data_IF_871603178214
#
_entry.id   IF_871603178214
#
_cell.length_a   1.000
_cell.length_b   1.000
_cell.length_c   1.000
_cell.angle_alpha   90.00
_cell.angle_beta   90.00
_cell.angle_gamma   90.00
#
_symmetry.space_group_name_H-M   'P 1'
#
loop_
_entity.id
_entity.type
_entity.pdbx_description
1 polymer ?
#
# COMPACT_ATOMS: atom_id res chain seq x y z
N UNK A 1 -35.82 -27.68 -56.39
CA UNK A 1 -36.05 -26.70 -55.36
C UNK A 1 -36.25 -27.26 -54.59
N UNK A 2 -34.82 -27.21 -53.31
CA UNK A 2 -34.75 -27.53 -51.88
C UNK A 2 -34.32 -26.02 -51.57
N UNK A 3 -35.10 -26.05 -50.44
CA UNK A 3 -35.06 -24.50 -49.63
C UNK A 3 -34.35 -25.47 -48.31
N UNK A 4 -33.51 -24.65 -48.25
CA UNK A 4 -32.72 -25.51 -47.02
C UNK A 4 -33.07 -24.20 -46.10
N UNK A 5 -33.55 -24.57 -44.82
CA UNK A 5 -33.86 -24.12 -43.79
C UNK A 5 -32.43 -23.37 -43.15
N UNK A 6 -32.48 -22.06 -42.88
CA UNK A 6 -31.67 -21.15 -42.11
C UNK A 6 -31.90 -21.32 -40.60
N UNK A 7 -31.25 -22.24 -40.26
CA UNK A 7 -30.74 -22.48 -38.08
C UNK A 7 -30.77 -20.87 -37.59
N UNK A 8 -32.05 -20.50 -37.17
CA UNK A 8 -32.13 -19.20 -36.77
C UNK A 8 -31.15 -19.84 -35.14
N UNK A 9 -29.58 -19.35 -35.07
CA UNK A 9 -28.87 -19.43 -33.94
C UNK A 9 -29.93 -18.52 -33.01
N UNK A 10 -30.18 -18.62 -32.35
CA UNK A 10 -30.66 -17.75 -30.88
C UNK A 10 -30.09 -17.52 -29.86
N UNK A 11 -29.32 -16.80 -29.86
CA UNK A 11 -27.83 -16.01 -29.01
C UNK A 11 -29.11 -15.91 -27.49
N UNK A 12 -28.67 -17.35 -26.57
CA UNK A 12 -29.08 -17.41 -25.56
C UNK A 12 -28.28 -16.44 -24.68
N UNK A 13 -29.34 -15.18 -24.79
CA UNK A 13 -28.43 -14.06 -23.76
C UNK A 13 -28.39 -15.14 -22.23
N UNK A 14 -26.74 -14.74 -21.58
CA UNK A 14 -26.74 -15.47 -19.82
C UNK A 14 -28.32 -14.68 -19.43
N UNK A 15 -28.57 -15.67 -18.44
CA UNK A 15 -29.44 -15.69 -17.48
C UNK A 15 -28.94 -14.26 -16.67
N UNK A 16 -30.76 -13.53 -16.25
CA UNK A 16 -30.18 -12.41 -15.34
C UNK A 16 -28.99 -12.45 -14.87
N UNK A 17 -28.30 -11.60 -14.81
CA UNK A 17 -27.09 -11.58 -13.71
C UNK A 17 -27.64 -11.25 -12.61
N UNK A 18 -27.79 -12.17 -11.49
CA UNK A 18 -27.98 -11.88 -10.08
C UNK A 18 -27.38 -10.56 -10.00
N UNK A 19 -27.46 -9.21 -9.08
CA UNK A 19 -27.39 -8.33 -9.16
C UNK A 19 -25.39 -8.64 -7.60
N UNK A 20 -24.81 -8.34 -8.30
CA UNK A 20 -23.48 -8.48 -7.73
C UNK A 20 -23.76 -8.22 -6.17
N UNK A 21 -23.42 -9.71 -5.69
CA UNK A 21 -23.50 -9.68 -3.78
C UNK A 21 -22.11 -8.24 -3.50
N UNK A 22 -22.57 -7.48 -2.69
CA UNK A 22 -21.98 -6.14 -2.08
C UNK A 22 -21.24 -6.82 -0.73
N UNK A 23 -19.54 -6.81 -0.54
CA UNK A 23 -19.23 -7.33 0.46
C UNK A 23 -18.91 -6.19 1.53
N UNK A 24 -19.95 -5.96 1.94
CA UNK A 24 -20.27 -5.11 3.07
C UNK A 24 -18.86 -4.89 4.40
N UNK A 25 -19.34 -5.96 5.00
CA UNK A 25 -17.77 -6.34 5.92
C UNK A 25 -16.56 -5.93 5.61
N UNK A 26 -16.04 -6.15 4.34
CA UNK A 26 -14.64 -5.82 3.73
C UNK A 26 -14.52 -3.99 3.67
N UNK A 27 -15.56 -3.58 3.71
CA UNK A 27 -16.19 -1.81 3.56
C UNK A 27 -16.08 -1.61 5.06
N UNK A 28 -16.79 -2.02 5.48
CA UNK A 28 -16.27 -1.53 7.18
C UNK A 28 -14.85 -2.37 7.84
N UNK A 29 -14.64 -2.70 7.29
CA UNK A 29 -13.29 -3.25 7.91
C UNK A 29 -12.74 -2.68 7.12
N UNK A 30 -12.10 -2.30 6.02
CA UNK A 30 -11.36 -1.15 5.54
C UNK A 30 -11.79 0.23 5.89
N UNK A 31 -12.99 0.66 6.38
CA UNK A 31 -12.80 1.81 7.67
C UNK A 31 -12.05 1.76 8.34
N UNK A 32 -12.18 0.76 9.32
CA UNK A 32 -12.03 0.65 10.49
C UNK A 32 -10.79 0.32 10.88
N UNK A 33 -10.02 -0.34 10.26
CA UNK A 33 -8.63 -0.74 10.32
C UNK A 33 -7.66 0.00 10.07
N UNK A 34 -7.41 1.45 10.23
CA UNK A 34 -6.86 2.79 10.55
C UNK A 34 -7.03 3.31 11.32
N UNK A 35 -8.08 3.05 12.49
CA UNK A 35 -9.31 3.90 13.27
C UNK A 35 -8.59 2.74 14.47
N UNK A 36 -8.36 1.40 14.21
CA UNK A 36 -8.54 0.58 15.63
C UNK A 36 -7.90 0.69 16.71
N UNK A 37 -7.14 1.09 16.70
CA UNK A 37 -6.62 1.42 18.01
C UNK A 37 -7.27 2.44 18.85
N UNK A 38 -7.94 3.44 18.45
CA UNK A 38 -8.81 4.32 19.42
C UNK A 38 -10.41 3.67 19.79
N UNK A 39 -10.43 2.67 19.34
CA UNK A 39 -11.80 1.80 19.70
C UNK A 39 -11.61 0.62 20.53
N UNK A 40 -10.49 -0.13 19.78
CA UNK A 40 -10.39 -1.65 20.28
C UNK A 40 -10.72 -1.34 21.86
N UNK A 41 -9.33 -0.41 22.76
CA UNK A 41 -9.95 -0.95 24.29
C UNK A 41 -11.55 -0.33 24.64
N UNK A 42 -12.96 -0.22 23.91
CA UNK A 42 -14.28 -0.84 23.53
C UNK A 42 -14.66 -2.11 23.40
N UNK A 43 -14.26 -2.57 22.94
CA UNK A 43 -14.59 -3.65 21.68
C UNK A 43 -13.63 -4.97 22.57
N UNK A 44 -14.54 -5.85 22.77
CA UNK A 44 -14.68 -6.88 23.42
C UNK A 44 -13.30 -8.24 22.92
N UNK A 45 -12.48 -8.49 24.18
CA UNK A 45 -11.28 -9.73 23.61
C UNK A 45 -11.73 -10.70 23.92
N UNK A 46 -12.13 -11.79 23.33
CA UNK A 46 -12.63 -13.03 23.27
C UNK A 46 -11.67 -14.03 23.49
N UNK A 47 -10.09 -13.46 24.05
CA UNK A 47 -9.14 -14.12 24.30
C UNK A 47 -8.73 -15.62 22.96
N UNK A 48 -7.30 -16.13 23.36
CA UNK A 48 -6.58 -16.74 22.29
C UNK A 48 -6.42 -16.23 20.82
N UNK A 49 -6.11 -14.78 21.69
CA UNK A 49 -5.70 -14.00 19.74
C UNK A 49 -6.96 -13.53 18.89
N UNK A 50 -8.02 -14.35 19.53
CA UNK A 50 -9.79 -13.78 18.91
C UNK A 50 -10.37 -12.41 19.42
N UNK A 51 -9.95 -11.40 18.49
CA UNK A 51 -10.06 -9.92 18.87
C UNK A 51 -11.80 -9.40 17.66
N UNK A 52 -12.28 -8.41 18.10
CA UNK A 52 -13.61 -8.02 16.96
C UNK A 52 -12.74 -7.62 15.55
N UNK A 53 -11.35 -7.54 15.22
CA UNK A 53 -10.98 -7.27 14.13
C UNK A 53 -10.47 -8.62 13.16
N UNK A 54 -10.46 -9.79 13.82
CA UNK A 54 -10.16 -11.07 13.22
C UNK A 54 -11.81 -11.37 12.77
N UNK A 55 -12.42 -11.24 13.76
CA UNK A 55 -13.96 -11.61 13.47
C UNK A 55 -14.08 -10.64 12.08
N UNK A 56 -14.32 -9.50 11.71
CA UNK A 56 -14.10 -8.79 10.80
C UNK A 56 -13.71 -9.03 9.62
N UNK A 57 -12.55 -9.82 9.92
CA UNK A 57 -11.88 -10.32 8.65
C UNK A 57 -12.11 -11.71 8.26
N UNK A 58 -13.02 -12.70 9.24
CA UNK A 58 -13.74 -13.69 9.03
C UNK A 58 -14.78 -13.33 8.41
N UNK A 59 -15.51 -12.57 8.29
CA UNK A 59 -16.81 -12.17 8.00
C UNK A 59 -16.49 -11.57 6.61
N UNK A 60 -15.37 -10.67 6.14
CA UNK A 60 -15.37 -10.20 5.24
C UNK A 60 -14.73 -11.27 4.36
N UNK A 61 -13.82 -12.42 4.08
CA UNK A 61 -13.50 -13.65 3.89
C UNK A 61 -14.85 -14.24 3.73
N UNK A 62 -15.64 -14.89 4.16
CA UNK A 62 -16.68 -15.67 4.19
C UNK A 62 -17.72 -15.15 3.27
N UNK A 63 -17.45 -13.62 3.40
CA UNK A 63 -18.74 -12.76 2.33
C UNK A 63 -17.95 -12.61 0.63
N UNK A 64 -16.64 -12.61 0.94
CA UNK A 64 -15.83 -12.93 -0.82
C UNK A 64 -15.74 -13.84 -1.59
N UNK A 65 -16.24 -14.95 -0.60
CA UNK A 65 -15.98 -16.40 -0.82
C UNK A 65 -17.88 -16.19 -1.91
N UNK A 66 -18.54 -15.55 -1.51
CA UNK A 66 -19.92 -15.47 -2.05
C UNK A 66 -20.17 -14.51 -3.29
N UNK A 67 -19.15 -13.61 -3.25
CA UNK A 67 -19.36 -12.27 -4.00
C UNK A 67 -18.86 -12.25 -5.68
N UNK A 68 -18.61 -13.59 -5.77
CA UNK A 68 -18.16 -14.68 -7.31
C UNK A 68 -16.85 -13.52 -8.28
N UNK A 69 -15.93 -12.69 -7.84
CA UNK A 69 -14.81 -11.91 -8.35
C UNK A 69 -13.89 -12.81 -8.65
N UNK A 70 -13.65 -14.54 -7.76
CA UNK A 70 -12.24 -14.91 -8.00
C UNK A 70 -11.21 -14.56 -7.75
N UNK A 71 -10.56 -15.43 -7.95
CA UNK A 71 -8.67 -14.82 -7.99
C UNK A 71 -8.54 -14.35 -9.48
N UNK A 72 -8.02 -13.65 -9.86
CA UNK A 72 -7.05 -13.27 -11.25
C UNK A 72 -6.28 -13.58 -11.33
N UNK A 73 -6.20 -14.97 -12.69
CA UNK A 73 -4.95 -15.04 -13.20
C UNK A 73 -3.69 -14.22 -14.64
N UNK A 74 -2.82 -14.95 -14.52
CA UNK A 74 -1.98 -14.04 -15.90
C UNK A 74 -1.29 -13.00 -14.76
N UNK A 75 -1.04 -12.34 -13.69
CA UNK A 75 -0.10 -11.56 -13.24
C UNK A 75 0.94 -11.40 -12.40
N UNK A 76 0.71 -12.73 -12.21
CA UNK A 76 1.91 -12.99 -10.74
C UNK A 76 2.33 -13.19 -9.64
N UNK A 77 1.51 -11.93 -9.38
CA UNK A 77 1.32 -10.83 -8.08
C UNK A 77 0.91 -12.08 -7.06
N UNK A 78 -0.30 -12.79 -7.24
CA UNK A 78 -0.92 -13.78 -6.01
C UNK A 78 0.19 -15.22 -6.10
N UNK A 79 0.64 -15.35 -7.19
CA UNK A 79 1.63 -16.83 -6.89
C UNK A 79 3.31 -16.06 -6.07
N UNK A 80 3.55 -14.71 -6.23
CA UNK A 80 4.63 -14.21 -5.39
C UNK A 80 4.16 -13.97 -3.78
N UNK A 81 2.54 -13.09 -3.84
CA UNK A 81 2.37 -12.96 -2.45
C UNK A 81 1.80 -14.11 -1.67
N UNK A 82 1.51 -15.14 -2.12
CA UNK A 82 0.91 -17.02 -1.31
C UNK A 82 2.70 -16.97 -0.93
N UNK A 83 4.14 -16.98 -2.00
CA UNK A 83 5.33 -17.42 -1.58
C UNK A 83 5.72 -16.84 -0.63
N UNK A 84 5.42 -15.76 -0.39
CA UNK A 84 5.87 -14.12 0.67
C UNK A 84 5.29 -14.70 1.85
N UNK A 85 3.98 -15.20 2.12
CA UNK A 85 3.33 -15.48 3.20
C UNK A 85 3.85 -16.81 3.69
N UNK A 86 3.97 -17.99 2.63
CA UNK A 86 4.41 -19.19 2.99
C UNK A 86 6.19 -19.08 3.35
N UNK A 87 6.99 -18.36 2.90
CA UNK A 87 8.22 -17.77 3.24
C UNK A 87 8.38 -17.24 4.83
N UNK A 88 7.01 -16.89 5.15
CA UNK A 88 6.87 -16.09 6.11
C UNK A 88 6.93 -17.46 7.55
N UNK A 89 5.92 -18.03 6.96
CA UNK A 89 5.16 -19.49 7.97
C UNK A 89 7.11 -20.25 7.83
N UNK A 90 7.52 -20.59 6.92
CA UNK A 90 9.03 -21.28 6.97
C UNK A 90 9.85 -20.27 7.85
N UNK A 91 9.90 -19.35 7.97
CA UNK A 91 11.04 -18.39 8.50
C UNK A 91 10.90 -18.68 10.12
N UNK A 92 8.99 -18.75 10.51
CA UNK A 92 8.70 -18.83 11.68
C UNK A 92 9.36 -20.33 11.86
N UNK A 93 8.64 -21.40 11.83
CA UNK A 93 9.17 -22.45 11.98
C UNK A 93 10.26 -22.64 12.51
N UNK A 94 11.72 -21.80 11.27
CA UNK A 94 12.95 -22.11 11.69
C UNK A 94 13.56 -21.36 12.92
N UNK A 95 13.05 -20.60 13.35
CA UNK A 95 13.12 -19.43 14.05
C UNK A 95 13.00 -19.42 15.40
N UNK A 96 11.60 -20.62 15.83
CA UNK A 96 11.11 -20.59 17.46
C UNK A 96 12.33 -21.03 18.07
N UNK A 97 13.68 -22.11 17.55
CA UNK A 97 14.05 -22.33 18.61
C UNK A 97 15.65 -21.48 19.28
N UNK A 98 15.51 -20.13 18.04
CA UNK A 98 16.68 -19.53 17.89
C UNK A 98 16.28 -18.18 18.95
N UNK A 99 15.66 -18.09 19.79
CA UNK A 99 14.80 -17.17 20.91
C UNK A 99 14.75 -17.50 22.15
N UNK A 100 15.25 -17.33 23.24
CA UNK A 100 14.43 -17.40 24.04
C UNK A 100 12.47 -17.30 24.83
N UNK A 101 12.18 -16.51 24.07
CA UNK A 101 10.80 -16.12 23.94
C UNK A 101 10.18 -15.90 23.13
N UNK A 102 9.52 -16.63 22.39
CA UNK A 102 8.81 -16.78 21.15
C UNK A 102 7.78 -16.51 21.09
N UNK A 103 6.81 -15.87 22.05
CA UNK A 103 5.35 -15.52 22.70
C UNK A 103 5.50 -14.20 21.55
N UNK A 104 3.99 -14.44 21.05
CA UNK A 104 3.84 -12.68 19.96
C UNK A 104 4.10 -13.41 18.85
N UNK A 105 5.34 -14.27 18.12
CA UNK A 105 5.17 -14.66 16.77
C UNK A 105 4.16 -14.72 15.88
N UNK A 106 3.53 -16.11 16.32
CA UNK A 106 2.51 -16.31 16.03
C UNK A 106 1.49 -14.54 15.58
N UNK A 107 1.23 -14.36 16.18
CA UNK A 107 0.38 -13.30 16.58
C UNK A 107 0.85 -12.08 15.35
N UNK A 108 2.38 -11.77 14.96
CA UNK A 108 2.72 -11.15 14.20
C UNK A 108 2.89 -11.35 12.79
N UNK A 109 2.94 -13.06 12.65
CA UNK A 109 2.72 -13.22 11.52
C UNK A 109 1.00 -13.48 10.77
N UNK A 110 0.18 -13.75 12.04
CA UNK A 110 -1.51 -13.92 11.46
C UNK A 110 -1.35 -12.34 11.33
N UNK A 111 -1.22 -11.29 11.93
CA UNK A 111 -1.39 -9.32 11.41
C UNK A 111 -0.62 -9.53 10.53
N UNK A 112 0.76 -9.62 9.95
CA UNK A 112 0.85 -9.73 8.40
C UNK A 112 0.03 -10.08 7.35
N UNK A 113 -0.26 -11.68 7.78
CA UNK A 113 -1.08 -12.47 6.76
C UNK A 113 -2.54 -11.53 6.66
N UNK A 114 -3.14 -11.07 7.64
CA UNK A 114 -4.12 -10.86 7.50
C UNK A 114 -4.42 -9.42 6.47
N UNK A 115 -2.85 -8.21 6.96
CA UNK A 115 -2.99 -7.39 5.99
C UNK A 115 -2.76 -7.67 4.29
N UNK A 116 -2.15 -8.75 4.12
CA UNK A 116 -1.75 -9.22 3.00
C UNK A 116 -3.09 -9.82 2.25
N UNK A 117 -3.81 -10.45 2.77
CA UNK A 117 -4.77 -10.94 2.29
C UNK A 117 -5.90 -9.82 1.58
N UNK A 118 -5.78 -8.60 2.23
CA UNK A 118 -6.54 -7.52 1.71
C UNK A 118 -6.26 -7.46 0.17
N UNK A 119 -5.11 -7.81 0.03
CA UNK A 119 -5.22 -7.96 -1.92
C UNK A 119 -6.00 -9.04 -2.62
N UNK A 120 -6.27 -10.09 -1.52
CA UNK A 120 -6.92 -11.50 -2.23
C UNK A 120 -8.38 -10.89 -1.74
N UNK A 121 -9.17 -10.62 -0.90
CA UNK A 121 -10.38 -9.78 -0.51
C UNK A 121 -10.81 -8.68 -1.54
N UNK A 122 -10.25 -7.88 -1.85
CA UNK A 122 -10.20 -7.07 -2.87
C UNK A 122 -10.49 -7.67 -4.53
N UNK A 123 -9.67 -8.24 -4.95
CA UNK A 123 -10.25 -9.59 -6.12
C UNK A 123 -11.55 -10.26 -5.75
N UNK A 124 -11.47 -11.23 -4.79
CA UNK A 124 -12.50 -11.62 -4.94
C UNK A 124 -13.84 -10.79 -4.50
N UNK A 125 -13.98 -9.93 -3.97
CA UNK A 125 -14.83 -8.96 -3.24
C UNK A 125 -15.87 -8.02 -4.78
N UNK A 126 -14.36 -7.43 -5.87
CA UNK A 126 -15.00 -6.37 -6.86
C UNK A 126 -15.14 -7.24 -8.14
N UNK A 127 -16.45 -7.37 -8.85
CA UNK A 127 -17.08 -7.70 -10.51
C UNK A 127 -16.93 -7.06 -11.14
N UNK A 128 -17.27 -5.77 -11.17
CA UNK A 128 -17.04 -4.84 -12.05
C UNK A 128 -16.47 -3.35 -11.15
N UNK A 129 -16.97 -2.28 -12.34
CA UNK A 129 -16.23 -1.11 -12.19
C UNK A 129 -16.45 -0.23 -10.89
N UNK A 130 -17.72 -0.43 -10.65
CA UNK A 130 -18.75 0.32 -9.44
C UNK A 130 -18.21 -0.02 -8.38
N UNK A 131 -18.36 -1.52 -8.34
CA UNK A 131 -17.65 -2.34 -7.09
C UNK A 131 -16.51 -1.78 -6.75
N UNK A 132 -15.29 -1.50 -7.55
CA UNK A 132 -13.98 -0.53 -7.53
C UNK A 132 -13.96 0.30 -6.80
N UNK A 133 -14.70 1.19 -7.24
CA UNK A 133 -14.55 3.04 -7.25
C UNK A 133 -15.13 2.51 -5.72
N UNK A 134 -16.30 1.87 -5.38
CA UNK A 134 -16.75 1.89 -4.04
C UNK A 134 -16.43 1.22 -2.73
N UNK A 135 -15.46 0.58 -3.22
CA UNK A 135 -14.40 -0.01 -2.58
C UNK A 135 -13.07 1.17 -2.25
N UNK A 136 -12.61 1.43 -3.09
CA UNK A 136 -11.67 2.57 -2.91
C UNK A 136 -12.01 3.70 -2.19
N UNK A 137 -13.49 4.08 -2.23
CA UNK A 137 -13.97 5.30 -1.96
C UNK A 137 -14.05 4.86 -0.43
N UNK A 138 -14.45 3.43 -0.21
CA UNK A 138 -14.48 3.18 1.57
C UNK A 138 -13.12 3.39 2.65
N UNK A 139 -12.15 3.75 1.42
CA UNK A 139 -10.84 3.60 1.81
C UNK A 139 -10.47 5.27 2.48
N UNK A 140 -10.88 6.07 1.51
CA UNK A 140 -11.22 7.61 2.33
C UNK A 140 -11.84 7.80 3.18
N UNK A 141 -12.91 7.25 3.37
CA UNK A 141 -13.50 7.49 4.72
C UNK A 141 -12.91 7.85 6.14
N UNK A 142 -12.03 7.02 6.52
CA UNK A 142 -11.29 7.40 7.79
C UNK A 142 -10.64 8.66 7.60
N UNK A 143 -10.09 9.04 6.44
CA UNK A 143 -9.07 10.22 6.16
C UNK A 143 -9.06 11.48 7.09
N UNK A 144 -10.36 12.14 7.08
CA UNK A 144 -10.97 12.82 8.23
C UNK A 144 -10.42 13.20 9.49
N UNK A 145 -11.36 12.06 10.04
CA UNK A 145 -11.10 11.54 11.35
C UNK A 145 -9.86 11.32 11.83
N UNK A 146 -8.84 10.78 10.92
CA UNK A 146 -7.31 10.40 11.23
C UNK A 146 -7.06 12.13 11.12
N UNK A 147 -7.05 12.87 10.04
CA UNK A 147 -6.79 14.19 10.24
C UNK A 147 -7.24 14.57 11.50
N UNK A 148 -8.41 15.04 11.80
CA UNK A 148 -8.82 15.58 12.96
C UNK A 148 -8.30 15.15 13.98
N UNK A 149 -7.88 13.87 14.46
CA UNK A 149 -7.36 13.35 15.66
C UNK A 149 -5.59 13.60 16.14
N UNK A 150 -4.96 13.24 14.58
CA UNK A 150 -3.69 14.61 14.30
C UNK A 150 -3.93 15.74 14.70
N UNK A 151 -4.54 16.56 14.50
CA UNK A 151 -4.47 17.83 14.46
C UNK A 151 -4.89 18.72 15.79
N UNK A 152 -5.59 17.48 16.59
CA UNK A 152 -5.70 17.80 18.09
C UNK A 152 -5.22 17.49 18.95
N UNK A 153 -4.21 16.50 18.68
CA UNK A 153 -2.68 16.34 19.19
C UNK A 153 -1.85 17.40 19.05
N UNK A 154 -1.62 17.86 17.94
CA UNK A 154 -0.60 18.94 17.39
C UNK A 154 -1.09 19.95 17.92
N UNK A 155 -2.11 20.54 18.11
CA UNK A 155 -2.64 21.71 18.55
C UNK A 155 -2.18 22.07 20.14
N UNK A 156 -1.57 20.98 20.45
CA UNK A 156 -0.82 20.88 22.47
C UNK A 156 0.70 21.68 22.61
N UNK A 157 0.81 21.40 21.47
CA UNK A 157 2.43 21.51 21.02
C UNK A 157 2.96 23.03 20.17
N UNK A 158 3.91 23.18 20.42
CA UNK A 158 4.85 24.55 19.91
C UNK A 158 5.01 23.92 18.97
N UNK A 159 4.61 25.02 17.89
CA UNK A 159 4.98 24.88 16.14
C UNK A 159 6.21 25.50 15.73
N UNK A 160 6.93 26.26 16.64
CA UNK A 160 8.33 26.90 16.59
C UNK A 160 9.71 26.06 16.61
N UNK A 161 9.82 25.17 17.60
CA UNK A 161 10.61 24.95 17.94
C UNK A 161 10.18 22.86 17.26
N UNK A 162 11.11 22.11 16.94
CA UNK A 162 10.74 20.67 17.07
C UNK A 162 11.23 20.04 18.18
N UNK A 163 10.78 19.05 19.01
CA UNK A 163 10.89 18.28 20.03
C UNK A 163 9.98 16.88 19.46
N UNK A 164 10.69 15.82 20.45
CA UNK A 164 10.23 14.62 20.26
C UNK A 164 8.91 14.26 20.25
N UNK A 165 8.27 15.24 21.45
CA UNK A 165 7.07 14.90 21.35
C UNK A 165 6.14 15.35 20.35
N UNK A 166 6.30 16.35 19.78
CA UNK A 166 5.80 16.64 18.82
C UNK A 166 5.14 15.41 17.04
N UNK A 167 6.20 14.11 17.29
CA UNK A 167 6.02 12.99 16.47
C UNK A 167 5.16 11.97 17.45
N UNK A 168 3.82 12.49 16.69
CA UNK A 168 2.17 11.73 17.19
C UNK A 168 1.84 10.92 16.35
N UNK A 169 1.46 10.01 16.61
CA UNK A 169 0.46 8.84 15.87
C UNK A 169 -0.48 9.49 15.31
N UNK A 170 -1.46 9.84 16.26
CA UNK A 170 -2.56 10.08 15.71
C UNK A 170 -3.53 8.63 16.17
N UNK A 171 -4.80 8.11 15.00
CA UNK A 171 -5.14 7.26 15.43
C UNK A 171 -4.25 5.89 15.35
N UNK A 172 -3.03 5.79 15.08
CA UNK A 172 -2.18 4.42 15.11
C UNK A 172 -1.33 4.51 16.36
N UNK A 173 -1.72 5.63 17.36
CA UNK A 173 -1.07 5.40 19.04
C UNK A 173 0.48 4.51 18.62
N UNK A 174 0.13 3.82 19.48
CA UNK A 174 1.68 2.82 19.41
C UNK A 174 2.43 2.27 18.11
N UNK A 175 1.66 2.46 17.10
CA UNK A 175 2.53 2.11 15.59
C UNK A 175 3.50 2.69 15.17
N UNK A 176 3.00 4.09 16.51
CA UNK A 176 4.42 5.32 15.81
C UNK A 176 3.61 6.43 14.78
N UNK A 177 4.64 7.19 14.52
CA UNK A 177 4.41 8.55 13.61
C UNK A 177 4.89 8.56 12.09
N UNK A 178 5.80 7.17 12.16
CA UNK A 178 6.17 7.44 10.68
C UNK A 178 5.41 6.31 10.08
N UNK A 179 4.41 5.38 10.88
CA UNK A 179 3.71 4.65 10.03
C UNK A 179 2.38 5.30 9.60
N UNK A 180 1.99 6.10 10.42
CA UNK A 180 0.92 6.96 10.15
C UNK A 180 1.08 8.15 9.22
N UNK A 181 2.56 8.30 9.17
CA UNK A 181 2.99 9.23 8.01
C UNK A 181 3.54 8.22 6.83
N UNK A 182 3.12 7.34 6.93
CA UNK A 182 3.49 6.46 5.57
C UNK A 182 2.23 6.22 5.16
N UNK A 183 1.30 6.17 5.97
CA UNK A 183 -0.17 5.58 5.48
C UNK A 183 -0.62 7.12 4.57
N UNK A 184 -0.67 8.27 5.46
CA UNK A 184 -0.89 9.45 4.86
C UNK A 184 -0.29 9.91 3.26
N UNK A 185 1.40 9.37 3.21
CA UNK A 185 1.99 9.62 2.03
C UNK A 185 1.21 8.38 0.68
N UNK A 186 0.66 7.75 1.30
CA UNK A 186 0.77 6.34 0.24
C UNK A 186 -1.36 6.99 -0.03
N UNK A 187 -2.23 6.98 0.43
CA UNK A 187 -3.24 7.29 0.42
C UNK A 187 -2.90 8.60 -0.29
N UNK A 188 -2.52 10.17 -0.05
CA UNK A 188 -2.37 10.83 -0.74
C UNK A 188 -2.08 11.13 -1.98
N UNK A 189 -0.71 9.83 -1.94
CA UNK A 189 -0.50 9.95 -3.75
C UNK A 189 -1.10 8.94 -4.43
N UNK A 190 -2.08 8.21 -4.14
CA UNK A 190 -2.91 7.23 -4.92
C UNK A 190 -4.44 7.93 -5.35
N UNK A 191 -4.39 8.79 -4.26
CA UNK A 191 -5.97 10.42 -4.60
C UNK A 191 -5.56 11.24 -5.19
N UNK A 192 -4.35 11.54 -5.69
CA UNK A 192 -3.28 12.80 -6.18
C UNK A 192 -3.69 11.84 -7.95
N UNK A 193 -3.08 10.56 -8.11
CA UNK A 193 -2.91 9.87 -9.40
C UNK A 193 -4.30 9.70 -9.56
N UNK A 194 -5.44 9.64 -9.00
CA UNK A 194 -6.62 9.62 -9.70
C UNK A 194 -7.23 11.16 -10.19
N UNK A 195 -6.96 12.33 -9.14
CA UNK A 195 -7.68 13.24 -9.31
C UNK A 195 -6.75 14.29 -10.37
N UNK A 196 -5.77 13.75 -10.79
CA UNK A 196 -4.53 14.59 -12.36
C UNK A 196 -5.31 13.14 -13.12
N UNK A 197 -5.44 12.43 -12.76
CA UNK A 197 -5.33 11.39 -14.18
C UNK A 197 -6.53 10.68 -14.61
N UNK A 198 -7.67 10.84 -14.13
CA UNK A 198 -8.69 10.59 -14.35
C UNK A 198 -10.07 11.48 -14.69
N UNK A 199 -10.96 11.35 -15.30
CA UNK A 199 -11.86 12.76 -15.93
C UNK A 199 -13.05 11.73 -15.09
N UNK A 200 -13.20 12.30 -13.28
CA UNK A 200 -14.48 12.17 -12.63
C UNK A 200 -15.26 13.16 -12.47
N UNK A 201 -16.17 12.72 -11.98
CA UNK A 201 -17.43 14.34 -11.38
C UNK A 201 -16.72 15.06 -10.88
N UNK A 202 -17.65 16.05 -10.27
CA UNK A 202 -16.94 17.29 -9.58
C UNK A 202 -17.37 16.71 -7.69
N UNK A 203 -18.18 16.15 -7.88
CA UNK A 203 -18.31 15.26 -6.04
C UNK A 203 -16.92 14.36 -5.98
N UNK A 204 -16.91 13.15 -7.23
CA UNK A 204 -15.38 12.79 -7.04
C UNK A 204 -14.26 13.77 -6.66
N UNK A 205 -13.84 14.54 -7.21
CA UNK A 205 -12.54 15.96 -7.42
C UNK A 205 -12.67 16.46 -6.15
N UNK A 206 -14.07 16.93 -5.63
CA UNK A 206 -14.25 17.07 -4.43
C UNK A 206 -13.52 16.78 -3.14
N UNK A 207 -14.30 15.22 -3.01
CA UNK A 207 -13.70 13.93 -2.13
C UNK A 207 -11.68 14.21 -2.56
N UNK A 208 -11.44 14.02 -3.79
CA UNK A 208 -10.00 13.34 -4.00
C UNK A 208 -8.91 14.60 -3.57
N UNK A 209 -9.91 15.93 -3.97
CA UNK A 209 -8.90 17.09 -3.29
C UNK A 209 -8.87 16.87 -1.82
N UNK A 210 -10.27 16.91 -1.38
CA UNK A 210 -10.70 17.41 0.05
C UNK A 210 -9.19 15.82 0.49
N UNK A 211 -9.30 14.86 0.50
CA UNK A 211 -8.31 13.61 0.94
C UNK A 211 -6.53 13.83 0.48
N UNK A 212 -6.65 14.74 -0.35
CA UNK A 212 -4.99 14.92 -1.34
C UNK A 212 -4.88 16.61 -0.14
N UNK A 213 -5.33 17.01 0.12
CA UNK A 213 -5.06 18.43 1.14
C UNK A 213 -4.91 17.90 2.73
N UNK A 214 -5.83 17.07 3.03
CA UNK A 214 -5.82 16.57 4.63
C UNK A 214 -4.32 15.57 4.80
N UNK A 215 -4.04 15.00 4.12
CA UNK A 215 -2.95 13.90 3.91
C UNK A 215 -1.82 14.40 3.84
N UNK A 216 -1.59 15.34 2.46
CA UNK A 216 -0.53 16.08 2.63
C UNK A 216 0.32 17.04 4.01
N UNK A 217 -0.57 17.92 4.36
CA UNK A 217 -0.90 18.69 5.61
C UNK A 217 -0.63 17.67 6.77
N UNK A 218 -1.12 16.35 7.07
CA UNK A 218 -1.08 15.29 7.80
C UNK A 218 0.75 15.09 7.71
N UNK A 219 1.14 14.91 6.55
CA UNK A 219 2.43 14.73 6.26
C UNK A 219 3.50 15.58 6.90
N UNK A 220 3.22 16.85 6.93
CA UNK A 220 3.94 17.62 7.26
C UNK A 220 3.55 17.84 8.81
N UNK A 221 2.83 17.65 9.17
CA UNK A 221 2.60 17.94 10.59
C UNK A 221 3.17 16.27 11.41
N UNK A 222 3.36 15.08 10.79
CA UNK A 222 4.38 14.50 11.03
C UNK A 222 5.54 14.14 11.75
N UNK A 223 6.24 14.96 11.14
CA UNK A 223 7.48 15.63 11.87
C UNK A 223 8.09 14.28 11.06
N UNK A 224 7.87 13.43 10.09
CA UNK A 224 8.95 12.70 9.89
C UNK A 224 9.45 13.11 8.73
N UNK A 225 10.91 12.81 8.52
CA UNK A 225 12.03 13.20 7.45
C UNK A 225 11.52 12.29 6.27
N UNK A 226 11.46 10.86 6.45
CA UNK A 226 11.36 9.69 5.86
C UNK A 226 10.44 10.35 4.57
N UNK A 227 8.93 10.13 5.43
CA UNK A 227 7.68 10.95 4.57
C UNK A 227 7.99 11.69 3.69
N UNK A 228 8.81 13.25 4.19
CA UNK A 228 9.58 14.09 3.34
C UNK A 228 9.78 13.58 1.90
N UNK A 229 11.01 12.78 2.30
CA UNK A 229 11.50 12.20 0.92
C UNK A 229 10.36 11.73 0.25
N UNK A 230 9.73 10.46 0.78
CA UNK A 230 8.90 9.58 0.26
C UNK A 230 7.98 10.39 -0.73
N UNK A 231 6.91 10.92 0.06
CA UNK A 231 6.44 11.82 -0.46
C UNK A 231 6.83 12.34 -1.89
N UNK A 232 7.83 13.17 -2.06
CA UNK A 232 8.44 14.03 -2.84
C UNK A 232 8.97 12.63 -3.86
N UNK A 233 9.45 11.73 -3.59
CA UNK A 233 9.58 11.09 -4.25
C UNK A 233 8.36 10.15 -5.53
N UNK A 234 7.77 10.27 -4.30
CA UNK A 234 6.33 9.18 -5.11
C UNK A 234 5.99 10.60 -5.87
N UNK A 235 5.71 12.16 -6.02
CA UNK A 235 4.82 12.65 -6.79
C UNK A 235 5.45 13.02 -8.28
N UNK A 236 7.40 12.99 -7.77
CA UNK A 236 8.61 13.08 -8.76
C UNK A 236 7.84 11.38 -10.35
N UNK A 237 7.12 10.51 -9.25
CA UNK A 237 7.33 9.76 -10.38
C UNK A 237 5.46 9.55 -11.17
N UNK A 238 4.73 10.14 -10.61
CA UNK A 238 3.38 10.40 -10.75
C UNK A 238 3.98 11.31 -11.99
N UNK A 239 4.58 12.81 -11.58
CA UNK A 239 5.04 14.17 -12.62
C UNK A 239 5.31 13.03 -13.81
N UNK A 240 6.33 12.50 -14.28
CA UNK A 240 7.17 11.75 -14.72
C UNK A 240 6.64 10.84 -15.98
N UNK A 241 5.31 9.56 -15.40
CA UNK A 241 4.74 9.02 -15.37
C UNK A 241 3.43 9.58 -16.36
N UNK A 242 2.86 11.25 -16.02
CA UNK A 242 1.83 11.37 -16.05
C UNK A 242 1.79 12.17 -17.79
N UNK A 243 0.53 11.93 -18.45
CA UNK A 243 0.45 12.52 -19.68
C UNK A 243 0.38 14.01 -19.73
N UNK A 244 0.23 14.41 -18.38
CA UNK A 244 -0.26 16.29 -18.68
C UNK A 244 1.20 16.27 -17.73
N UNK A 245 2.45 16.29 -17.90
CA UNK A 245 3.74 16.66 -17.00
C UNK A 245 4.20 17.51 -17.55
N UNK A 246 3.91 18.26 -18.48
CA UNK A 246 3.72 19.23 -18.55
C UNK A 246 3.40 20.51 -18.34
N UNK A 247 2.10 20.39 -18.00
CA UNK A 247 1.37 21.17 -17.46
C UNK A 247 1.46 21.18 -15.56
N UNK A 248 1.82 20.29 -15.12
CA UNK A 248 2.30 19.77 -14.00
C UNK A 248 3.18 20.82 -13.41
N UNK A 249 4.41 20.76 -14.45
CA UNK A 249 5.29 21.15 -13.97
C UNK A 249 5.85 22.16 -13.35
N UNK A 250 5.11 23.16 -13.78
CA UNK A 250 5.41 24.53 -13.29
C UNK A 250 4.75 24.62 -11.81
N UNK A 251 3.56 24.10 -11.86
CA UNK A 251 2.60 23.90 -10.70
C UNK A 251 3.42 23.61 -9.35
N UNK A 252 4.02 22.20 -9.68
CA UNK A 252 5.10 21.57 -8.82
C UNK A 252 6.23 21.79 -8.38
N UNK A 253 6.92 23.00 -9.79
CA UNK A 253 8.18 23.60 -9.31
C UNK A 253 7.74 24.76 -8.06
N UNK A 254 6.32 25.93 -8.44
CA UNK A 254 5.96 27.14 -7.60
C UNK A 254 5.99 26.02 -6.55
N UNK A 255 5.32 24.98 -6.47
CA UNK A 255 5.26 24.54 -5.28
C UNK A 255 6.34 24.33 -4.24
N UNK A 256 6.93 23.72 -4.58
CA UNK A 256 8.34 23.42 -4.09
C UNK A 256 9.30 24.90 -3.79
N UNK A 257 9.04 25.79 -4.13
CA UNK A 257 9.76 27.14 -4.28
C UNK A 257 8.90 27.74 -2.52
N UNK A 258 7.57 27.46 -2.80
CA UNK A 258 6.62 28.29 -1.54
C UNK A 258 6.11 26.95 -0.45
N UNK A 259 6.97 25.85 -0.84
CA UNK A 259 6.93 24.69 0.40
C UNK A 259 7.10 24.95 1.55
N UNK A 260 8.36 25.76 1.68
CA UNK A 260 9.68 25.94 2.68
C UNK A 260 8.62 27.11 3.66
N UNK A 261 8.30 28.27 2.80
CA UNK A 261 7.24 28.70 3.45
C UNK A 261 6.27 28.72 4.15
N UNK A 262 5.54 28.24 3.82
CA UNK A 262 4.43 27.19 4.05
C UNK A 262 4.48 25.88 5.45
N UNK A 263 5.45 25.81 5.64
CA UNK A 263 5.62 24.87 6.48
C UNK A 263 5.73 25.61 7.77
N UNK A 264 5.00 24.78 8.74
CA UNK A 264 5.36 25.35 10.36
C UNK A 264 7.25 25.26 10.39
N UNK A 265 7.54 25.94 11.17
CA UNK A 265 9.29 26.53 11.60
C UNK A 265 9.48 24.56 12.02
N UNK A 266 9.09 24.72 13.15
CA UNK A 266 9.43 22.97 13.61
C UNK A 266 9.55 22.11 12.49
N UNK A 267 9.07 21.80 11.03
CA UNK A 267 8.96 20.82 10.05
C UNK A 267 9.96 21.16 9.39
N UNK A 268 10.08 22.82 9.46
CA UNK A 268 11.45 22.73 8.70
C UNK A 268 12.74 22.74 9.34
N UNK A 269 13.05 22.97 10.67
CA UNK A 269 14.10 22.85 11.31
C UNK A 269 14.06 20.96 11.09
N UNK A 270 13.27 20.07 11.18
CA UNK A 270 13.24 18.86 11.49
C UNK A 270 13.73 18.22 9.82
N UNK A 271 13.28 19.18 8.61
CA UNK A 271 13.48 19.15 7.55
C UNK A 271 15.05 18.63 7.30
N UNK A 272 15.63 20.48 7.93
CA UNK A 272 17.20 20.33 7.99
C UNK A 272 17.92 19.80 8.49
N UNK A 273 17.45 19.15 9.33
CA UNK A 273 18.45 18.24 10.15
C UNK A 273 18.42 16.84 9.69
N UNK A 274 18.09 16.43 8.49
CA UNK A 274 18.29 15.39 7.74
C UNK A 274 19.78 15.73 6.95
N UNK A 275 20.45 14.90 7.84
CA UNK A 275 22.58 15.40 7.47
C UNK A 275 22.93 13.45 7.13
N UNK A 276 24.04 13.49 6.31
CA UNK A 276 24.72 11.92 6.28
C UNK A 276 26.02 12.12 6.94
N UNK A 277 26.40 13.38 7.56
CA UNK A 277 27.82 13.15 8.27
C UNK A 277 27.72 13.45 9.72
N UNK A 278 28.54 12.10 10.04
CA UNK A 278 28.69 11.97 11.52
C UNK A 278 28.49 12.44 12.44
N UNK A 279 29.08 14.05 11.82
CA UNK A 279 29.15 14.88 12.83
C UNK A 279 28.08 15.28 13.54
N UNK A 280 26.81 15.76 12.60
CA UNK A 280 25.84 16.30 12.58
C UNK A 280 24.49 15.74 12.81
N UNK A 281 24.62 14.04 12.49
CA UNK A 281 23.93 13.15 12.77
C UNK A 281 23.06 12.95 14.00
N UNK A 282 21.60 12.90 13.85
CA UNK A 282 20.99 12.77 15.67
C UNK A 282 21.21 11.24 16.18
N UNK A 283 20.55 10.80 17.57
CA UNK A 283 20.90 9.83 17.77
C UNK A 283 20.20 8.89 17.66
N UNK A 284 19.02 9.10 16.98
CA UNK A 284 18.22 8.17 15.64
C UNK A 284 18.84 7.60 14.29
N UNK A 285 19.87 8.20 14.13
CA UNK A 285 20.26 8.09 12.80
C UNK A 285 21.54 6.92 13.16
N UNK A 286 22.24 7.62 14.10
CA UNK A 286 23.21 6.30 14.65
C UNK A 286 22.69 5.11 15.07
N UNK A 287 22.16 5.12 15.64
CA UNK A 287 21.34 3.84 16.66
C UNK A 287 20.70 2.95 15.04
N UNK A 288 20.54 3.84 13.93
CA UNK A 288 20.16 2.67 12.83
C UNK A 288 21.00 1.75 12.03
N UNK A 289 22.24 2.87 12.48
CA UNK A 289 24.01 2.05 11.55
C UNK A 289 24.31 1.01 12.34
N UNK A 290 24.15 1.17 13.75
CA UNK A 290 24.60 0.19 14.53
C UNK A 290 23.22 -1.20 14.44
N UNK A 291 21.83 -1.33 14.13
CA UNK A 291 21.50 -2.44 13.69
C UNK A 291 21.28 -2.57 13.11
N UNK A 292 21.90 -2.09 11.43
CA UNK A 292 22.17 -2.31 10.00
C UNK A 292 23.22 -3.12 10.28
N UNK A 293 24.46 -2.68 11.20
CA UNK A 293 25.77 -3.46 11.06
C UNK A 293 25.39 -5.03 11.86
N UNK A 294 24.65 -5.46 12.98
CA UNK A 294 24.15 -6.40 14.19
C UNK A 294 23.65 -7.24 12.70
N UNK A 295 21.81 -6.62 12.12
CA UNK A 295 21.81 -7.40 10.83
C UNK A 295 22.28 -8.06 9.94
N UNK A 296 23.59 -6.83 9.33
CA UNK A 296 24.73 -7.83 8.17
C UNK A 296 25.35 -8.96 8.99
N UNK A 297 25.89 -8.58 10.27
CA UNK A 297 26.65 -9.35 11.29
C UNK A 297 25.91 -11.08 11.29
N UNK A 298 24.60 -11.01 11.73
CA UNK A 298 23.97 -12.45 11.66
C UNK A 298 23.38 -12.67 10.73
N UNK A 299 23.03 -12.05 9.66
CA UNK A 299 23.46 -12.60 8.24
C UNK A 299 24.21 -13.27 7.54
N UNK A 300 25.02 -13.05 7.79
CA UNK A 300 27.30 -13.79 7.63
C UNK A 300 26.81 -14.80 8.28
N UNK A 301 25.95 -15.04 8.88
CA UNK A 301 26.14 -15.97 9.92
C UNK A 301 25.05 -17.01 9.49
N UNK A 302 24.04 -17.02 8.79
CA UNK A 302 23.07 -17.77 8.42
C UNK A 302 22.31 -17.30 7.44
N UNK A 303 23.22 -17.30 6.00
CA UNK A 303 23.37 -16.70 5.12
C UNK A 303 21.74 -17.43 4.11
N UNK A 304 21.38 -18.51 4.28
CA UNK A 304 20.34 -18.90 3.62
C UNK A 304 18.88 -18.63 3.78
N UNK A 305 18.72 -19.04 5.27
CA UNK A 305 17.45 -19.32 5.94
C UNK A 305 17.18 -18.32 6.53
N UNK A 306 18.32 -17.86 7.11
CA UNK A 306 17.62 -16.31 8.30
C UNK A 306 18.18 -16.88 9.59
N UNK A 307 17.77 -16.05 10.85
CA UNK A 307 17.43 -16.30 12.06
C UNK A 307 16.12 -16.44 12.35
N UNK A 308 15.37 -16.38 11.77
CA UNK A 308 13.93 -16.67 11.72
C UNK A 308 13.08 -15.25 11.86
N UNK A 309 11.62 -15.52 11.66
CA UNK A 309 10.82 -14.46 11.35
C UNK A 309 10.60 -14.04 12.49
N UNK A 310 10.75 -12.20 12.73
CA UNK A 310 10.86 -12.01 13.90
C UNK A 310 11.46 -11.94 15.24
N UNK A 311 12.83 -12.61 14.73
CA UNK A 311 13.80 -12.69 15.62
C UNK A 311 14.35 -11.91 16.12
N UNK A 312 14.76 -10.53 15.03
CA UNK A 312 16.08 -9.44 15.21
C UNK A 312 15.66 -8.55 16.65
N UNK A 313 14.59 -8.69 16.88
CA UNK A 313 14.58 -7.52 18.54
C UNK A 313 14.77 -7.90 19.38
N UNK A 314 15.06 -9.47 19.63
CA UNK A 314 15.39 -9.96 20.91
C UNK A 314 16.86 -9.66 20.93
N UNK A 315 17.03 -9.90 22.43
CA UNK A 315 18.43 -9.25 22.91
C UNK A 315 19.77 -10.94 22.35
N UNK A 316 19.17 -11.37 22.21
CA UNK A 316 20.08 -12.71 21.49
C UNK A 316 20.77 -12.03 20.03
N UNK A 317 20.04 -10.79 19.55
CA UNK A 317 20.04 -10.96 17.96
C UNK A 317 20.69 -9.23 17.83
N UNK A 318 19.71 -8.31 18.83
CA UNK A 318 19.95 -6.89 18.77
C UNK A 318 20.41 -5.99 20.51
N UNK A 319 21.19 -5.82 20.05
CA UNK A 319 22.11 -5.19 21.55
C UNK A 319 21.42 -3.91 22.65
N UNK A 320 19.90 -4.03 21.77
CA UNK A 320 19.21 -2.80 22.16
C UNK A 320 17.39 -3.45 22.06
N UNK A 321 17.44 -4.60 21.85
CA UNK A 321 15.89 -4.83 21.32
C UNK A 321 15.08 -4.06 20.34
N UNK A 322 15.43 -3.86 19.60
CA UNK A 322 15.30 -3.11 18.56
C UNK A 322 14.73 -3.43 17.44
N UNK A 323 14.17 -3.06 16.05
CA UNK A 323 14.17 -3.72 14.76
C UNK A 323 15.32 -3.19 14.59
N UNK A 324 15.38 -3.62 13.02
CA UNK A 324 16.54 -3.01 12.01
C UNK A 324 16.23 -1.96 11.53
N UNK A 325 14.75 -1.03 11.43
CA UNK A 325 14.53 -0.09 10.85
C UNK A 325 14.90 -0.47 9.49
N UNK A 326 14.90 -1.29 8.74
CA UNK A 326 15.23 -1.21 7.29
C UNK A 326 14.39 -2.66 7.32
N UNK A 327 13.27 -2.95 6.01
CA UNK A 327 12.52 -3.67 5.95
C UNK A 327 13.26 -4.33 5.10
N UNK A 328 14.33 -4.27 4.03
CA UNK A 328 15.14 -4.91 3.00
C UNK A 328 16.46 -6.08 3.75
N UNK A 329 16.73 -5.35 4.92
CA UNK A 329 17.85 -5.98 5.88
C UNK A 329 17.08 -6.53 6.39
N UNK A 330 15.77 -6.30 7.01
CA UNK A 330 15.02 -7.59 7.80
C UNK A 330 14.72 -8.57 7.09
N UNK A 331 14.34 -8.54 5.98
CA UNK A 331 13.80 -9.82 5.53
C UNK A 331 15.11 -10.72 5.06
N UNK A 332 16.12 -10.09 4.86
CA UNK A 332 17.12 -10.94 4.26
C UNK A 332 18.03 -11.30 5.85
N UNK A 333 18.21 -10.36 6.76
CA UNK A 333 18.61 -11.02 8.07
C UNK A 333 17.64 -12.45 8.75
N UNK A 334 15.99 -11.63 8.73
CA UNK A 334 15.37 -12.93 9.33
C UNK A 334 14.74 -14.18 8.58
N UNK A 335 14.93 -13.88 6.85
CA UNK A 335 14.69 -15.23 6.20
C UNK A 335 15.86 -15.80 5.44
N UNK A 336 17.08 -15.07 4.98
CA UNK A 336 17.96 -15.09 4.49
C UNK A 336 18.35 -14.69 2.90
N UNK A 337 18.92 -15.02 1.99
CA UNK A 337 18.68 -15.44 0.60
C UNK A 337 17.26 -15.53 -0.10
N UNK A 338 17.10 -16.85 0.83
CA UNK A 338 15.44 -17.11 0.34
C UNK A 338 14.11 -16.37 0.87
N UNK A 339 14.65 -15.33 1.53
CA UNK A 339 13.72 -14.31 1.88
C UNK A 339 13.81 -13.18 0.93
N UNK A 340 14.78 -12.99 0.39
CA UNK A 340 15.63 -11.77 -0.30
C UNK A 340 14.88 -11.99 -2.07
N UNK A 341 15.29 -12.94 -2.28
CA UNK A 341 14.47 -13.70 -3.66
C UNK A 341 13.18 -13.83 -3.59
N UNK A 342 12.31 -13.67 -3.00
CA UNK A 342 10.98 -14.02 -2.80
C UNK A 342 10.69 -12.14 -2.69
N UNK A 343 11.30 -11.75 -1.35
CA UNK A 343 11.29 -9.90 -1.73
C UNK A 343 11.20 -9.51 -3.13
N UNK A 344 12.33 -9.94 -3.81
CA UNK A 344 13.04 -8.84 -4.83
C UNK A 344 11.54 -9.66 -6.60
N UNK A 345 10.99 -10.67 -5.99
CA UNK A 345 10.28 -11.59 -6.91
C UNK A 345 8.87 -10.86 -6.77
N UNK A 346 8.36 -10.63 -5.74
CA UNK A 346 7.06 -9.55 -5.29
C UNK A 346 7.27 -8.22 -5.80
N UNK A 347 8.52 -7.28 -5.19
CA UNK A 347 8.49 -5.91 -5.57
C UNK A 347 8.86 -6.51 -7.54
N UNK A 348 9.13 -6.84 -8.28
CA UNK A 348 9.05 -6.61 -9.43
C UNK A 348 7.76 -7.31 -10.55
N UNK A 349 6.97 -7.90 -9.26
CA UNK A 349 5.43 -8.46 -10.00
C UNK A 349 4.83 -7.28 -9.53
N UNK A 350 4.62 -6.61 -8.93
CA UNK A 350 4.15 -5.14 -8.50
C UNK A 350 4.51 -4.19 -9.24
N UNK A 351 5.62 -4.06 -9.61
CA UNK A 351 6.44 -3.19 -11.18
C UNK A 351 5.68 -3.26 -11.64
N UNK A 352 5.86 -4.89 -12.45
CA UNK A 352 5.55 -5.30 -13.55
C UNK A 352 3.98 -4.61 -13.50
N UNK A 353 3.14 -5.09 -12.52
CA UNK A 353 1.61 -4.75 -12.51
C UNK A 353 1.50 -3.32 -13.05
N UNK A 354 1.75 -2.52 -11.90
CA UNK A 354 1.84 -1.45 -12.53
C UNK A 354 2.25 -0.74 -13.87
N UNK A 355 3.35 -1.32 -14.86
CA UNK A 355 3.52 -1.09 -15.78
C UNK A 355 2.71 -1.15 -16.83
N UNK A 356 2.19 -2.56 -16.87
CA UNK A 356 1.12 -3.07 -17.40
C UNK A 356 -0.25 -2.60 -17.50
N UNK A 357 -0.43 -1.94 -16.35
CA UNK A 357 -2.11 -1.09 -16.06
C UNK A 357 -1.50 -0.08 -16.66
N UNK A 358 -0.30 0.53 -16.97
CA UNK A 358 -0.27 2.18 -17.25
C UNK A 358 0.16 1.92 -18.85
N UNK A 359 0.77 1.08 -19.19
CA UNK A 359 0.56 0.65 -20.82
C UNK A 359 -0.83 0.57 -21.44
N UNK A 360 -1.92 -0.23 -20.76
CA UNK A 360 -3.58 -0.59 -21.79
C UNK A 360 -4.27 0.45 -21.18
N UNK A 361 -4.22 1.14 -20.14
CA UNK A 361 -5.41 2.35 -20.03
C UNK A 361 -5.25 3.26 -20.78
N UNK A 362 -6.77 3.71 -21.01
CA UNK A 362 -7.39 4.81 -21.66
C UNK A 362 -7.01 6.16 -21.17
N UNK A 363 -6.55 7.16 -21.69
CA UNK A 363 -6.35 8.66 -21.20
C UNK A 363 -7.79 8.73 -20.77
N UNK A 364 -7.35 9.56 -19.26
CA UNK A 364 -8.50 9.80 -18.31
C UNK A 364 -9.50 9.04 -17.78
N UNK A 365 -8.88 7.63 -17.75
CA UNK A 365 -9.88 6.41 -17.45
C UNK A 365 -9.58 6.64 -15.55
N UNK A 366 -10.98 6.47 -14.91
CA UNK A 366 -10.67 5.71 -13.76
C UNK A 366 -9.38 4.96 -13.18
N UNK A 367 -9.14 3.45 -13.96
CA UNK A 367 -8.28 3.15 -13.58
C UNK A 367 -6.94 2.94 -13.70
N UNK A 368 -6.64 4.27 -15.18
CA UNK A 368 -5.74 5.05 -15.46
C UNK A 368 -5.31 5.76 -14.17
N UNK A 369 -5.97 6.50 -13.44
CA UNK A 369 -5.45 7.59 -12.42
C UNK A 369 -5.05 6.37 -11.38
N UNK A 370 -5.57 5.13 -10.85
CA UNK A 370 -5.22 4.58 -9.96
C UNK A 370 -3.80 4.14 -9.97
N UNK A 371 -3.80 3.50 -11.40
CA UNK A 371 -2.12 2.55 -11.71
C UNK A 371 -1.08 4.05 -11.25
N UNK A 372 -1.99 5.24 -11.89
CA UNK A 372 -0.38 6.46 -11.74
C UNK A 372 -0.53 6.86 -10.51
N UNK A 373 -1.60 6.35 -9.48
CA UNK A 373 -1.73 7.39 -7.95
C UNK A 373 -0.96 5.88 -7.29
N UNK A 374 -0.83 4.98 -7.93
CA UNK A 374 -0.58 3.83 -7.27
C UNK A 374 1.14 3.40 -7.43
N UNK A 375 1.74 3.90 -8.80
CA UNK A 375 3.32 3.44 -9.32
C UNK A 375 3.77 4.57 -7.92
N UNK A 376 3.30 5.98 -7.84
CA UNK A 376 3.94 7.34 -6.97
C UNK A 376 4.15 6.70 -5.74
N UNK A 377 3.02 5.68 -4.87
CA UNK A 377 2.78 5.33 -3.91
C UNK A 377 4.04 3.71 -3.84
N UNK A 378 3.95 3.21 -4.62
CA UNK A 378 4.85 2.58 -4.39
C UNK A 378 6.49 2.60 -4.23
N UNK A 379 6.46 3.37 -5.04
CA UNK A 379 7.75 4.26 -5.13
C UNK A 379 8.40 5.09 -4.03
N UNK A 380 7.16 5.56 -2.91
CA UNK A 380 7.12 6.11 -2.06
C UNK A 380 7.74 5.13 -0.99
N UNK A 381 7.14 3.94 -0.83
CA UNK A 381 7.49 3.32 -0.40
C UNK A 381 7.92 2.40 0.32
N UNK A 382 8.73 2.11 -1.46
CA UNK A 382 10.22 1.20 -1.45
C UNK A 382 11.35 2.62 -0.51
N UNK A 383 11.18 3.80 -0.75
CA UNK A 383 12.04 4.26 0.02
C UNK A 383 11.58 4.93 1.27
N UNK A 384 10.79 4.57 2.10
CA UNK A 384 9.98 4.77 3.04
C UNK A 384 10.27 3.25 3.46
N UNK A 385 10.97 2.49 3.01
CA UNK A 385 11.24 1.35 3.74
C UNK A 385 12.65 0.73 4.04
N UNK A 386 13.74 1.87 3.09
CA UNK A 386 14.80 1.72 3.09
C UNK A 386 15.52 2.03 4.80
N UNK A 387 14.16 3.11 5.43
CA UNK A 387 14.75 3.72 6.73
C UNK A 387 13.79 3.22 7.83
N UNK A 388 12.77 2.11 7.86
CA UNK A 388 12.03 1.58 8.56
C UNK A 388 11.32 0.49 8.08
N UNK A 389 10.14 -0.02 8.69
CA UNK A 389 9.70 -1.59 8.95
C UNK A 389 7.98 -1.22 8.19
N UNK A 390 8.15 -0.61 7.07
CA UNK A 390 6.36 -0.10 6.78
C UNK A 390 5.60 -1.07 6.56
N UNK A 391 6.29 -2.07 5.95
CA UNK A 391 5.56 -3.52 5.57
C UNK A 391 5.38 -4.47 6.52
N UNK A 392 5.84 -4.33 7.96
CA UNK A 392 5.23 -5.01 9.46
C UNK A 392 4.28 -4.49 9.36
N UNK A 393 3.56 -3.12 9.51
CA UNK A 393 2.74 -2.95 9.96
C UNK A 393 1.39 -2.57 9.50
N UNK A 394 0.54 -3.29 10.38
CA UNK A 394 -0.57 -4.17 9.19
C UNK A 394 -1.83 -3.00 9.30
N UNK A 395 -1.93 -1.96 10.12
CA UNK A 395 -2.95 -0.79 10.00
C UNK A 395 -1.94 -0.17 8.31
N UNK A 396 -1.15 0.20 8.38
CA UNK A 396 -0.70 0.97 7.19
C UNK A 396 -0.71 -0.26 5.83
N UNK A 397 -0.06 -0.96 5.84
CA UNK A 397 0.48 -2.24 4.97
C UNK A 397 -1.27 -2.70 4.04
N UNK A 398 -1.82 -2.71 4.94
CA UNK A 398 -3.72 -3.33 4.52
C UNK A 398 -4.25 -2.47 3.13
N UNK A 399 -4.12 -0.94 3.58
CA UNK A 399 -4.30 -0.04 2.62
C UNK A 399 -3.66 -0.78 1.12
N UNK A 400 -2.52 -0.56 0.94
CA UNK A 400 -1.75 -0.88 0.13
C UNK A 400 -1.94 -2.36 -0.39
N UNK A 401 -1.98 -3.04 0.15
CA UNK A 401 -2.67 -4.63 -0.58
C UNK A 401 -4.04 -4.75 -0.87
N UNK A 402 -4.44 -3.60 -0.48
CA UNK A 402 -6.36 -3.34 -0.98
C UNK A 402 -6.03 -2.84 -2.35
N UNK A 403 -5.37 -1.34 -2.44
CA UNK A 403 -5.11 -0.79 -4.02
C UNK A 403 -4.34 -1.57 -5.02
N UNK A 404 -3.30 -1.99 -4.58
CA UNK A 404 -2.60 -3.56 -5.50
C UNK A 404 -3.78 -4.53 -5.78
N UNK A 405 -4.52 -4.97 -4.87
CA UNK A 405 -5.86 -5.79 -5.17
C UNK A 405 -6.45 -5.24 -6.51
N UNK A 406 -7.29 -3.77 -6.01
CA UNK A 406 -7.87 -3.45 -6.82
C UNK A 406 -7.45 -3.45 -8.29
N UNK A 407 -5.81 -3.31 -8.82
CA UNK A 407 -5.16 -2.40 -9.79
C UNK A 407 -4.98 -4.49 -10.34
N UNK A 408 -4.50 -4.98 -9.54
CA UNK A 408 -5.03 -6.29 -10.49
C UNK A 408 -6.16 -6.36 -10.71
N UNK A 409 -7.43 -6.48 -10.32
CA UNK A 409 -8.95 -6.44 -10.69
C UNK A 409 -8.92 -5.86 -11.82
N UNK A 410 -8.59 -4.34 -11.59
CA UNK A 410 -8.69 -3.34 -12.50
C UNK A 410 -8.23 -3.56 -14.11
N UNK A 411 -7.03 -4.30 -14.02
CA UNK A 411 -6.12 -4.81 -14.85
C UNK A 411 -7.09 -5.98 -15.89
N UNK A 412 -7.79 -7.00 -14.93
CA UNK A 412 -8.63 -7.93 -15.43
C UNK A 412 -9.74 -7.14 -16.42
N UNK A 413 -10.37 -6.03 -16.01
CA UNK A 413 -11.44 -5.71 -15.95
C UNK A 413 -11.38 -5.03 -17.22
N UNK A 414 -10.07 -4.53 -17.55
CA UNK A 414 -9.46 -3.77 -18.37
C UNK A 414 -9.46 -4.65 -19.72
N UNK A 415 -9.02 -5.95 -19.60
CA UNK A 415 -8.24 -6.94 -20.79
C UNK A 415 -9.90 -7.31 -21.25
N UNK A 416 -10.94 -7.56 -20.28
CA UNK A 416 -11.86 -7.95 -20.70
C UNK A 416 -12.84 -6.89 -21.96
N UNK A 417 -12.62 -5.78 -21.65
CA UNK A 417 -12.95 -4.42 -22.27
C UNK A 417 -12.25 -4.24 -23.66
N UNK A 418 -11.06 -5.10 -23.34
CA UNK A 418 -10.18 -5.51 -25.16
C UNK A 418 -10.58 -6.39 -26.02
N UNK A 419 -11.55 -7.83 -25.13
CA UNK A 419 -11.37 -8.67 -25.87
C UNK A 419 -10.49 -9.41 -25.84
N UNK A 420 -9.59 -9.04 -25.12
CA UNK A 420 -8.27 -10.11 -24.98
C UNK A 420 -8.08 -10.97 -23.31
N UNK A 421 -7.26 -12.11 -23.45
CA UNK A 421 -6.91 -12.42 -22.01
C UNK A 421 -6.02 -11.85 -21.46
N UNK A 422 -5.89 -12.10 -20.22
CA UNK A 422 -4.58 -11.37 -19.02
C UNK A 422 -3.53 -12.17 -19.70
N UNK A 423 -2.96 -13.82 -20.27
CA UNK A 423 -2.27 -14.11 -20.17
C UNK A 423 -1.42 -14.23 -21.29
N UNK A 424 -2.16 -13.43 -22.27
CA UNK A 424 -1.00 -12.94 -23.83
C UNK A 424 -0.47 -11.96 -23.43
N UNK A 425 1.19 -12.03 -23.39
CA UNK A 425 2.11 -11.47 -23.21
C UNK A 425 1.99 -10.47 -24.50
N UNK A 426 1.76 -8.66 -24.36
CA UNK A 426 1.48 -7.94 -24.58
C UNK A 426 2.55 -7.95 -25.92
N UNK A 427 1.87 -8.37 -27.13
CA UNK A 427 3.25 -8.10 -28.31
C UNK A 427 3.86 -6.51 -27.64
N UNK A 428 5.37 -6.40 -27.71
CA UNK A 428 6.09 -5.12 -27.63
C UNK A 428 5.82 -4.19 -28.65
N UNK A 429 5.14 -4.44 -29.77
CA UNK A 429 4.85 -3.93 -30.91
C UNK A 429 3.44 -3.07 -30.37
N UNK A 430 3.54 -2.20 -30.68
CA UNK A 430 2.09 -1.46 -30.69
C UNK A 430 1.12 -1.62 -31.83
N UNK A 431 0.32 -2.00 -31.68
CA UNK A 431 -0.72 -2.32 -32.77
C UNK A 431 -1.48 -1.03 -33.41
N UNK A 432 -0.60 -0.75 -34.41
CA UNK A 432 -0.55 0.68 -34.86
C UNK A 432 -2.48 0.22 -35.67
N UNK A 433 -2.87 -0.98 -35.98
CA UNK A 433 -4.38 -1.19 -35.84
C UNK A 433 -5.16 -0.61 -35.05
N UNK A 434 -5.03 -0.93 -34.05
CA UNK A 434 -5.86 -0.01 -32.80
C UNK A 434 -5.54 1.69 -32.64
N UNK A 435 -4.59 2.23 -33.20
CA UNK A 435 -4.39 3.23 -33.16
C UNK A 435 -5.37 3.81 -34.46
N UNK A 436 -5.51 3.75 -35.35
CA UNK A 436 -5.88 4.02 -36.70
C UNK A 436 -7.46 4.11 -36.07
N UNK A 437 -8.28 2.80 -35.79
CA UNK A 437 -9.70 2.52 -35.40
C UNK A 437 -10.00 3.78 -33.91
N UNK A 438 -9.49 4.42 -32.97
CA UNK A 438 -9.78 5.52 -32.38
C UNK A 438 -8.89 6.63 -33.41
N UNK A 439 -8.63 7.00 -34.46
CA UNK A 439 -8.73 8.18 -35.19
C UNK A 439 -10.20 8.18 -36.01
N UNK A 440 -10.97 7.18 -35.97
CA UNK A 440 -12.19 7.28 -36.87
C UNK A 440 -13.19 7.14 -36.29
N UNK A 441 -12.96 6.60 -35.07
CA UNK A 441 -14.44 7.16 -34.20
C UNK A 441 -14.47 8.55 -33.32
#
# INVERSE_FOLDING_TARGET
MNVTAVESNTVVLPDHARPARQNWALYLFVIMIPLQNIYVQYLPDFGGGLNFLNLMFIAAFLMALRCGGGLVRGTGVNGWVMLYLAGGVLALMIGLGNVADSTGHGNALKDKSIAVTFLFLAQMSVTDWTGLKRLFLASLVPLPYMFYVLRDQNAAVSAWHYTDHMRISATFMDLGANEMAAFFVTACLVAFGLLIGARVSWGWRAALATAVTLMAVGVVLSYSRTAYIAILAGLAVILLLSRIRLKLMLPALALLVVLPVLMPPAAMERFESISIEEEVRDESTDSRFVFWEEAIHHFKENPLVGIGFHNFHHAEFSSHEMDVHNFFLRELVEKGVLGGVILLGLIWCITRLLWRGLAIVRPGSWYGGLVLGLAGAWVALLIGNVFGDRFTHYAMIAHFWLYAGLAVRGLQLRYAELGAEPDIEPNPEPNLELRDMERTA
#
